data_IF_908774393110
#
_entry.id   IF_908774393110
#
_cell.length_a   1.000
_cell.length_b   1.000
_cell.length_c   1.000
_cell.angle_alpha   90.00
_cell.angle_beta   90.00
_cell.angle_gamma   90.00
#
_symmetry.space_group_name_H-M   'P 1'
#
loop_
_entity.id
_entity.type
_entity.pdbx_description
1 polymer ?
#
# COMPACT_ATOMS: atom_id res chain seq x y z
N UNK A 1 -26.71 41.62 -50.30
CA UNK A 1 -26.16 40.32 -50.98
C UNK A 1 -25.14 40.11 -49.21
N UNK A 2 -26.37 39.07 -48.94
CA UNK A 2 -25.69 38.65 -47.53
C UNK A 2 -25.70 36.61 -47.36
N UNK A 3 -24.23 36.73 -47.80
CA UNK A 3 -23.92 35.35 -47.72
C UNK A 3 -24.15 34.76 -45.77
N UNK A 4 -24.90 33.51 -45.67
CA UNK A 4 -24.41 33.26 -44.57
C UNK A 4 -23.44 31.96 -44.56
N UNK A 5 -22.86 31.78 -44.20
CA UNK A 5 -21.56 30.13 -44.19
C UNK A 5 -22.46 29.38 -43.52
N UNK A 6 -22.96 28.66 -44.22
CA UNK A 6 -23.41 27.62 -43.12
C UNK A 6 -22.46 26.16 -42.72
N UNK A 7 -22.08 26.52 -41.26
CA UNK A 7 -21.30 25.56 -40.89
C UNK A 7 -21.78 23.86 -41.03
N UNK A 8 -20.92 23.07 -41.83
CA UNK A 8 -21.96 21.70 -42.10
C UNK A 8 -21.42 20.91 -41.02
N UNK A 9 -22.39 20.42 -40.16
CA UNK A 9 -22.21 19.32 -39.04
C UNK A 9 -22.03 17.97 -39.61
N UNK A 10 -20.05 18.29 -39.93
CA UNK A 10 -20.00 16.27 -40.15
C UNK A 10 -20.34 15.10 -38.78
N UNK A 11 -21.31 14.57 -39.15
CA UNK A 11 -21.89 14.09 -38.12
C UNK A 11 -20.60 12.58 -37.67
N UNK A 12 -20.05 12.11 -36.36
CA UNK A 12 -19.14 11.36 -36.65
C UNK A 12 -19.82 9.73 -37.27
N UNK A 13 -18.99 9.38 -37.75
CA UNK A 13 -19.34 8.05 -38.44
C UNK A 13 -19.51 6.60 -37.18
N UNK A 14 -20.53 5.89 -37.35
CA UNK A 14 -20.23 4.21 -36.53
C UNK A 14 -19.10 3.71 -36.57
N UNK A 15 -18.15 3.35 -37.34
CA UNK A 15 -16.91 3.18 -37.38
C UNK A 15 -15.86 3.70 -36.66
N UNK A 16 -15.71 4.96 -36.38
CA UNK A 16 -15.03 6.04 -35.69
C UNK A 16 -15.16 5.82 -34.46
N UNK A 17 -16.90 5.23 -34.03
CA UNK A 17 -17.00 4.73 -32.48
C UNK A 17 -16.48 3.18 -31.99
N UNK A 18 -17.04 2.53 -33.42
CA UNK A 18 -16.25 1.36 -33.06
C UNK A 18 -14.68 0.81 -32.64
N UNK A 19 -13.95 2.24 -33.73
CA UNK A 19 -12.97 1.69 -33.14
C UNK A 19 -12.22 2.42 -32.29
N UNK A 20 -12.50 3.30 -31.57
CA UNK A 20 -12.19 3.82 -30.10
C UNK A 20 -12.43 2.72 -29.21
N UNK A 21 -13.85 2.19 -29.11
CA UNK A 21 -14.40 1.10 -27.69
C UNK A 21 -13.08 -0.22 -27.87
N UNK A 22 -12.71 -0.50 -29.71
CA UNK A 22 -12.21 -1.63 -29.69
C UNK A 22 -10.66 -1.13 -29.26
N UNK A 23 -9.89 -0.10 -29.32
CA UNK A 23 -8.68 0.62 -29.05
C UNK A 23 -8.11 0.56 -27.34
N UNK A 24 -9.40 1.46 -26.54
CA UNK A 24 -10.02 1.36 -25.23
C UNK A 24 -10.25 -0.60 -24.54
N UNK A 25 -10.69 -1.13 -25.62
CA UNK A 25 -10.57 -2.42 -25.01
C UNK A 25 -9.20 -3.16 -24.41
N UNK A 26 -8.34 -2.76 -25.62
CA UNK A 26 -6.97 -3.57 -26.11
C UNK A 26 -6.29 -2.54 -24.61
N UNK A 27 -6.32 -1.52 -24.65
CA UNK A 27 -6.07 -0.77 -23.54
C UNK A 27 -6.01 -1.15 -22.15
N UNK A 28 -7.05 -1.27 -21.96
CA UNK A 28 -8.02 -2.11 -20.38
C UNK A 28 -7.53 -3.30 -20.33
N UNK A 29 -7.35 -3.73 -21.36
CA UNK A 29 -6.77 -5.47 -21.04
C UNK A 29 -5.54 -5.63 -20.54
N UNK A 30 -4.69 -4.60 -21.11
CA UNK A 30 -3.24 -4.77 -20.67
C UNK A 30 -2.85 -3.70 -19.02
N UNK A 31 -3.86 -2.78 -18.92
CA UNK A 31 -3.31 -1.81 -18.17
C UNK A 31 -4.01 -2.55 -16.89
N UNK A 32 -5.04 -3.56 -16.86
CA UNK A 32 -5.63 -3.78 -15.39
C UNK A 32 -5.04 -5.04 -14.70
N UNK A 33 -4.05 -6.14 -15.25
CA UNK A 33 -3.18 -6.79 -14.55
C UNK A 33 -2.00 -5.87 -13.83
N UNK A 34 -1.50 -4.79 -14.74
CA UNK A 34 -0.38 -4.21 -14.04
C UNK A 34 -0.56 -3.36 -12.53
N UNK A 35 -2.19 -2.54 -12.83
CA UNK A 35 -2.71 -1.82 -11.83
C UNK A 35 -2.80 -3.12 -10.26
N UNK A 36 -3.27 -3.81 -10.66
CA UNK A 36 -3.14 -5.33 -9.70
C UNK A 36 -2.11 -5.74 -8.70
N UNK A 37 -1.33 -5.48 -9.49
CA UNK A 37 0.61 -5.58 -8.93
C UNK A 37 0.83 -4.73 -8.38
N UNK A 38 0.38 -3.31 -8.83
CA UNK A 38 1.05 -2.36 -8.42
C UNK A 38 0.56 -1.91 -7.07
N UNK A 39 -0.72 -2.41 -6.76
CA UNK A 39 -1.55 -2.20 -5.43
C UNK A 39 -0.61 -3.56 -4.68
N UNK A 40 -0.61 -4.41 -4.84
CA UNK A 40 0.14 -5.81 -3.91
C UNK A 40 1.04 -5.04 -3.35
N UNK A 41 1.62 -4.53 -4.60
CA UNK A 41 3.75 -3.78 -4.13
C UNK A 41 3.54 -2.74 -3.29
N UNK A 42 2.69 -2.15 -3.55
CA UNK A 42 2.35 -0.60 -2.61
C UNK A 42 1.84 -1.02 -1.09
N UNK A 43 1.23 -2.01 -0.87
CA UNK A 43 0.57 -2.68 0.30
C UNK A 43 1.22 -3.40 0.99
N UNK A 44 3.12 -3.85 0.28
CA UNK A 44 3.56 -4.63 0.87
C UNK A 44 4.90 -3.52 1.22
N UNK A 45 5.49 -2.48 0.58
CA UNK A 45 6.38 -1.47 0.83
C UNK A 45 5.34 -0.91 2.00
N UNK A 46 4.50 -0.44 2.20
CA UNK A 46 3.88 0.60 3.78
C UNK A 46 3.93 -0.81 4.53
N UNK A 47 3.77 -2.08 4.08
CA UNK A 47 3.99 -3.29 5.73
C UNK A 47 5.38 -3.52 6.14
N UNK A 48 6.58 -3.07 4.99
CA UNK A 48 7.73 -2.82 5.26
C UNK A 48 8.30 -1.83 5.61
N UNK A 49 7.74 -0.50 5.69
CA UNK A 49 8.09 0.76 6.85
C UNK A 49 7.62 0.31 8.22
N UNK A 50 6.16 -0.16 7.81
CA UNK A 50 5.32 -0.59 9.53
C UNK A 50 6.48 -1.54 10.47
N UNK A 51 7.06 -2.69 9.71
CA UNK A 51 8.39 -3.57 10.47
C UNK A 51 9.38 -2.50 10.70
N UNK A 52 10.44 -2.02 9.89
CA UNK A 52 11.38 -1.04 9.93
C UNK A 52 10.85 -0.35 11.14
N UNK A 53 9.74 0.17 11.51
CA UNK A 53 9.59 1.19 12.60
C UNK A 53 9.41 0.89 14.09
N UNK A 54 8.54 -0.36 13.87
CA UNK A 54 8.69 -1.55 15.01
C UNK A 54 10.52 -1.69 15.33
N UNK A 55 10.64 -2.40 14.36
CA UNK A 55 12.09 -2.61 14.63
C UNK A 55 13.01 -1.89 15.25
N UNK A 56 12.60 -0.46 14.81
CA UNK A 56 13.84 0.85 15.32
C UNK A 56 13.34 1.31 16.89
N UNK A 57 12.05 1.05 16.56
CA UNK A 57 11.64 1.43 18.29
C UNK A 57 11.77 0.41 19.22
N UNK A 58 11.99 -0.68 19.03
CA UNK A 58 12.73 -2.01 19.94
C UNK A 58 13.84 -1.27 20.35
N UNK A 59 15.01 -0.79 19.08
CA UNK A 59 16.33 -0.71 19.31
C UNK A 59 16.32 0.44 20.15
N UNK A 60 15.95 1.54 19.59
CA UNK A 60 15.70 2.88 20.62
C UNK A 60 15.10 2.78 22.00
N UNK A 61 14.04 1.66 22.45
CA UNK A 61 13.63 1.69 23.93
C UNK A 61 14.40 0.81 24.37
N UNK A 62 15.41 -0.29 24.19
CA UNK A 62 16.14 -1.13 24.23
C UNK A 62 17.70 -0.55 25.37
N UNK A 63 17.55 0.44 24.18
CA UNK A 63 19.05 1.63 24.29
C UNK A 63 18.72 2.93 25.19
N UNK A 64 17.49 3.22 25.55
CA UNK A 64 17.25 3.90 26.48
C UNK A 64 17.01 3.29 27.83
N UNK A 65 16.46 2.60 27.65
CA UNK A 65 16.06 1.79 29.05
C UNK A 65 16.98 0.45 29.58
N UNK A 66 18.22 0.29 28.90
CA UNK A 66 19.23 -0.46 28.75
C UNK A 66 19.00 -1.94 29.55
N UNK A 67 17.60 -2.22 29.39
CA UNK A 67 16.63 -3.70 29.92
C UNK A 67 15.62 -4.18 28.74
N UNK A 68 15.79 -5.32 29.06
CA UNK A 68 14.74 -5.86 27.88
C UNK A 68 12.79 -5.46 28.24
N UNK A 69 12.37 -5.64 27.01
CA UNK A 69 11.41 -4.39 27.26
C UNK A 69 10.14 -5.57 26.64
N UNK A 70 9.06 -5.35 26.95
CA UNK A 70 7.95 -6.18 26.16
C UNK A 70 7.03 -5.20 25.16
N UNK A 71 6.39 -6.26 24.45
CA UNK A 71 5.95 -5.42 22.83
C UNK A 71 5.37 -4.26 23.20
N UNK A 72 4.34 -4.20 24.53
CA UNK A 72 3.38 -3.23 24.86
C UNK A 72 4.00 -1.87 24.98
N UNK A 73 5.27 -2.02 25.69
CA UNK A 73 6.04 -0.52 25.70
C UNK A 73 6.98 0.07 24.35
N UNK A 74 7.01 -1.08 23.56
CA UNK A 74 8.07 -1.05 22.38
C UNK A 74 6.88 -0.08 21.10
N UNK A 75 5.37 -1.18 21.21
CA UNK A 75 4.35 -0.26 20.84
C UNK A 75 4.02 1.44 20.90
N UNK A 76 3.78 2.04 21.93
CA UNK A 76 4.17 3.01 22.67
C UNK A 76 4.63 4.02 21.77
N UNK A 77 6.06 3.57 20.98
CA UNK A 77 7.03 4.53 19.75
C UNK A 77 6.66 4.58 18.77
N UNK A 78 5.62 3.74 18.57
CA UNK A 78 5.63 3.31 17.10
C UNK A 78 3.97 4.02 16.20
N UNK A 79 3.99 5.03 15.45
CA UNK A 79 2.60 5.39 14.69
C UNK A 79 2.57 4.52 13.85
N UNK A 80 1.21 3.29 13.43
CA UNK A 80 1.29 3.19 12.20
C UNK A 80 -0.22 3.62 11.33
N UNK A 81 0.44 3.56 10.00
CA UNK A 81 -1.17 4.38 9.13
C UNK A 81 -2.37 3.82 9.71
N UNK A 82 -3.83 4.78 9.88
CA UNK A 82 -4.94 3.65 9.48
C UNK A 82 -5.06 2.71 9.00
N UNK A 83 -4.54 2.24 8.30
CA UNK A 83 -4.97 1.08 7.29
C UNK A 83 -3.71 -0.30 7.82
N UNK A 84 -3.00 -0.18 8.84
CA UNK A 84 -2.22 -1.16 9.37
C UNK A 84 -2.01 -1.38 10.87
N UNK A 85 -2.67 -2.51 10.86
CA UNK A 85 -2.46 -3.02 12.55
C UNK A 85 -1.76 -3.87 12.34
N UNK A 86 -1.58 -4.05 13.66
CA UNK A 86 -1.00 -5.30 14.41
C UNK A 86 -1.76 -6.53 14.85
N UNK A 87 -1.77 -7.66 14.10
CA UNK A 87 -3.12 -8.64 14.22
C UNK A 87 -2.45 -9.79 15.53
N UNK A 88 -1.19 -9.82 15.70
CA UNK A 88 -0.55 -10.73 16.79
C UNK A 88 0.85 -9.98 17.32
N UNK A 89 1.02 -9.89 18.59
CA UNK A 89 2.00 -9.51 19.30
C UNK A 89 2.40 -10.27 19.97
N UNK A 90 3.92 -10.62 19.73
CA UNK A 90 4.91 -10.62 20.91
C UNK A 90 5.94 -10.08 20.50
N UNK A 91 6.40 -10.63 22.13
CA UNK A 91 7.75 -9.48 21.77
C UNK A 91 8.69 -9.82 20.67
N UNK A 92 9.17 -10.67 20.59
CA UNK A 92 10.09 -11.28 19.39
C UNK A 92 9.94 -11.76 18.10
N UNK A 93 8.42 -11.36 17.77
CA UNK A 93 7.44 -12.09 16.60
C UNK A 93 6.32 -11.21 16.87
N UNK A 94 5.77 -10.74 16.14
CA UNK A 94 4.32 -10.61 15.35
C UNK A 94 3.74 -10.39 14.14
N UNK A 95 2.51 -10.07 13.65
CA UNK A 95 2.17 -9.94 12.53
C UNK A 95 1.55 -8.09 12.40
N UNK A 96 2.11 -7.58 11.00
CA UNK A 96 1.31 -5.98 10.78
C UNK A 96 0.33 -6.78 9.17
N UNK A 97 -0.72 -6.16 9.69
CA UNK A 97 -2.14 -6.53 8.30
C UNK A 97 -2.16 -5.56 7.33
N UNK A 98 -2.22 -5.05 6.61
CA UNK A 98 -2.62 -4.11 5.73
C UNK A 98 -4.18 -4.10 5.21
N UNK A 99 -5.21 -3.29 5.70
CA UNK A 99 -6.81 -3.57 5.29
C UNK A 99 -6.93 -4.08 3.99
N UNK A 100 -7.46 -5.02 4.17
CA UNK A 100 -7.72 -5.97 2.69
C UNK A 100 -6.67 -7.21 2.53
N UNK A 101 -5.94 -7.45 3.84
CA UNK A 101 -5.49 -9.31 4.54
C UNK A 101 -4.15 -9.32 3.94
N UNK A 102 -3.46 -8.17 3.59
CA UNK A 102 -2.02 -8.18 3.54
C UNK A 102 -1.43 -8.12 4.48
N UNK A 103 -0.96 -9.52 4.60
CA UNK A 103 0.36 -9.35 6.02
C UNK A 103 1.56 -9.67 5.54
N UNK A 104 2.46 -9.10 7.00
CA UNK A 104 3.88 -9.29 7.18
C UNK A 104 4.14 -9.36 8.11
N UNK A 105 5.18 -10.38 8.78
CA UNK A 105 5.89 -10.76 9.87
C UNK A 105 6.98 -9.59 10.18
N UNK A 106 6.88 -9.39 11.35
CA UNK A 106 7.97 -8.60 11.47
C UNK A 106 9.09 -9.49 12.83
N UNK A 107 9.98 -9.53 13.22
CA UNK A 107 10.92 -10.31 14.32
C UNK A 107 11.77 -8.95 14.76
N UNK A 108 11.60 -9.48 15.96
CA UNK A 108 12.49 -8.28 17.07
C UNK A 108 13.41 -9.59 17.44
N UNK A 109 14.98 -8.84 18.05
CA UNK A 109 16.21 -9.62 18.48
C UNK A 109 15.65 -10.00 19.67
N UNK A 110 15.81 -11.27 20.22
CA UNK A 110 15.01 -11.94 21.74
C UNK A 110 15.92 -11.15 22.85
N UNK A 111 17.38 -10.93 22.48
CA UNK A 111 18.10 -9.55 23.59
C UNK A 111 17.12 -9.26 23.71
N UNK A 112 16.51 -7.78 23.26
CA UNK A 112 15.48 -6.66 23.19
C UNK A 112 14.62 -7.36 24.44
N UNK A 113 14.06 -8.71 24.17
CA UNK A 113 12.52 -9.04 24.53
C UNK A 113 13.01 -10.21 25.87
N UNK A 114 14.16 -10.52 26.11
CA UNK A 114 14.26 -11.75 26.92
C UNK A 114 15.41 -10.77 28.57
N UNK A 115 14.06 -10.22 29.65
CA UNK A 115 15.03 -9.53 30.57
C UNK A 115 14.32 -9.90 31.80
#
# INVERSE_FOLDING_TARGET
>A
MNTQFRQTQSGFTLIELVVVIVILGILAATALPKLQNLDVDAKSAVLDGAVAAIQSAAAITYAKQKSAQTFAIIQTQVILPSDVTITTAQCTSGVVTYTGGTTKTFTIDSSICSG
#
